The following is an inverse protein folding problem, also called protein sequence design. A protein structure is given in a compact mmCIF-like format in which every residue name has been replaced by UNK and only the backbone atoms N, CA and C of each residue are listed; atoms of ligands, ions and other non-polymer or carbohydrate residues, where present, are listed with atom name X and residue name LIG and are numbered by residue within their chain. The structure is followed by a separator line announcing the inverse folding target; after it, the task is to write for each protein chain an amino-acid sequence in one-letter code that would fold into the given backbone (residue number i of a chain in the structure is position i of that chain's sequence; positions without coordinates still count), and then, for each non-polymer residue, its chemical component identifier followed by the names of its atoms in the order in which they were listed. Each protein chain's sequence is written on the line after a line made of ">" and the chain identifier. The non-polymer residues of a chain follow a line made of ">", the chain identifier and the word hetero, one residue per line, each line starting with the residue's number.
data_IF_062922278108
#
_entry.id   IF_062922278108
#
_cell.length_a   1.000
_cell.length_b   1.000
_cell.length_c   1.000
_cell.angle_alpha   90.00
_cell.angle_beta   90.00
_cell.angle_gamma   90.00
#
_symmetry.space_group_name_H-M   'P 1'
#
loop_
_entity.id
_entity.type
_entity.pdbx_description
1 polymer ?
#
# COMPACT_ATOMS: atom_id res chain seq x y z
N UNK A 1 58.56 -24.34 -39.45
CA UNK A 1 57.21 -25.61 -38.92
C UNK A 1 56.82 -24.90 -37.61
N UNK A 2 55.67 -24.19 -37.85
CA UNK A 2 54.34 -24.15 -36.83
C UNK A 2 53.79 -23.06 -37.01
N UNK A 3 53.58 -22.16 -37.31
CA UNK A 3 53.05 -20.73 -37.21
C UNK A 3 51.32 -21.40 -37.25
N UNK A 4 50.99 -22.37 -37.37
CA UNK A 4 49.17 -22.84 -37.35
C UNK A 4 48.69 -22.94 -35.83
N UNK A 5 49.06 -22.69 -34.83
CA UNK A 5 48.80 -23.13 -33.44
C UNK A 5 48.48 -21.75 -32.66
N UNK A 6 48.77 -20.85 -33.37
CA UNK A 6 48.69 -19.32 -32.28
C UNK A 6 46.94 -18.37 -32.63
N UNK A 7 46.42 -19.34 -33.55
CA UNK A 7 44.91 -18.34 -33.80
C UNK A 7 44.07 -19.10 -33.05
N UNK A 8 43.90 -20.05 -32.38
CA UNK A 8 42.76 -20.81 -32.10
C UNK A 8 42.54 -20.80 -30.49
N UNK A 9 42.98 -19.54 -30.04
CA UNK A 9 43.06 -18.93 -28.35
C UNK A 9 42.35 -17.59 -28.02
N UNK A 10 41.54 -16.75 -29.31
CA UNK A 10 41.43 -15.89 -29.38
C UNK A 10 39.74 -15.25 -29.59
N UNK A 11 39.19 -15.88 -29.69
CA UNK A 11 37.74 -16.02 -29.73
C UNK A 11 37.08 -16.74 -29.37
N UNK A 12 37.32 -16.74 -27.64
CA UNK A 12 36.50 -17.24 -26.46
C UNK A 12 36.57 -16.18 -25.15
N UNK A 13 36.59 -14.75 -25.58
CA UNK A 13 36.70 -13.96 -24.31
C UNK A 13 35.73 -12.81 -24.65
N UNK A 14 34.63 -13.08 -25.13
CA UNK A 14 33.61 -11.77 -25.86
C UNK A 14 31.73 -12.35 -25.55
N UNK A 15 31.40 -12.93 -24.64
CA UNK A 15 30.26 -12.73 -24.22
C UNK A 15 29.79 -13.07 -22.75
N UNK A 16 30.14 -12.78 -21.63
CA UNK A 16 30.13 -12.45 -20.31
C UNK A 16 29.04 -11.47 -20.26
N UNK A 17 27.92 -11.19 -21.34
CA UNK A 17 27.25 -9.85 -21.39
C UNK A 17 26.46 -10.18 -19.75
N UNK A 18 26.46 -9.10 -19.16
CA UNK A 18 26.01 -8.78 -17.41
C UNK A 18 24.26 -9.40 -17.89
N UNK A 19 24.22 -10.68 -17.33
CA UNK A 19 23.09 -10.75 -16.71
C UNK A 19 22.78 -9.88 -14.98
N UNK A 20 22.85 -8.96 -15.05
CA UNK A 20 22.65 -8.39 -13.61
C UNK A 20 21.10 -8.66 -13.59
N UNK A 21 20.75 -9.48 -12.65
CA UNK A 21 19.34 -9.74 -12.04
C UNK A 21 18.55 -8.53 -12.00
N UNK A 22 17.75 -8.16 -12.80
CA UNK A 22 16.78 -6.86 -12.63
C UNK A 22 16.07 -7.50 -11.60
N UNK A 23 16.80 -6.91 -9.91
CA UNK A 23 16.12 -7.34 -8.82
C UNK A 23 14.54 -6.23 -9.10
N UNK A 24 13.52 -7.33 -9.61
CA UNK A 24 12.05 -6.72 -9.91
C UNK A 24 11.47 -6.62 -8.18
N UNK A 25 11.50 -5.17 -7.50
CA UNK A 25 11.28 -5.19 -6.40
C UNK A 25 9.80 -5.86 -6.06
N UNK A 26 9.27 -6.76 -5.74
CA UNK A 26 8.21 -7.14 -5.54
C UNK A 26 7.36 -5.82 -4.57
N UNK A 27 5.89 -5.59 -5.44
CA UNK A 27 5.25 -4.50 -5.26
C UNK A 27 4.70 -4.97 -3.48
N UNK A 28 5.05 -4.08 -2.57
CA UNK A 28 4.34 -3.79 -1.31
C UNK A 28 2.89 -4.32 -1.58
N UNK A 29 2.08 -4.81 -0.89
CA UNK A 29 0.86 -4.97 -0.78
C UNK A 29 0.41 -4.01 0.30
N UNK A 30 -0.29 -3.04 0.49
CA UNK A 30 -1.12 -2.09 1.55
C UNK A 30 -2.76 -2.73 1.84
N UNK A 31 -3.24 -2.88 2.50
CA UNK A 31 -4.34 -3.23 2.71
C UNK A 31 -4.99 -2.28 3.32
N UNK A 32 -5.92 -1.26 3.01
CA UNK A 32 -6.62 -0.28 3.82
C UNK A 32 -8.07 -0.26 4.17
N UNK A 33 -8.73 -0.50 5.15
CA UNK A 33 -10.32 -0.51 5.38
C UNK A 33 -10.76 1.04 5.19
N UNK A 34 -12.19 0.78 4.41
CA UNK A 34 -12.60 2.10 4.55
C UNK A 34 -13.81 1.68 4.69
N UNK A 35 -15.05 3.04 4.92
CA UNK A 35 -16.11 2.73 4.67
C UNK A 35 -16.76 2.63 3.07
N UNK A 36 -17.62 1.85 2.93
CA UNK A 36 -18.28 2.41 1.77
C UNK A 36 -18.07 3.85 1.16
N UNK A 37 -18.81 4.50 -0.08
CA UNK A 37 -18.43 4.97 -0.90
C UNK A 37 -17.52 6.40 -0.97
N UNK A 38 -18.19 7.44 0.29
CA UNK A 38 -16.62 8.68 -0.31
C UNK A 38 -15.26 7.85 -0.28
N UNK A 39 -14.70 7.19 1.01
CA UNK A 39 -13.51 6.66 1.76
C UNK A 39 -13.18 5.54 0.80
N UNK A 40 -14.30 4.52 0.33
CA UNK A 40 -13.39 3.68 -0.87
C UNK A 40 -13.78 4.43 -2.36
N UNK A 41 -14.36 5.20 -2.50
CA UNK A 41 -14.04 6.26 -3.81
C UNK A 41 -12.90 6.61 -3.93
N UNK A 42 -12.04 7.73 -2.38
CA UNK A 42 -10.91 7.99 -2.68
C UNK A 42 -9.59 7.23 -2.87
N UNK A 43 -10.02 6.05 -2.28
CA UNK A 43 -8.33 5.07 -2.60
C UNK A 43 -8.73 4.46 -3.57
N UNK A 44 -10.29 4.37 -4.44
CA UNK A 44 -10.07 3.51 -5.57
C UNK A 44 -9.11 4.62 -6.57
N UNK A 45 -9.43 6.04 -6.47
CA UNK A 45 -8.75 7.19 -7.45
C UNK A 45 -7.59 7.01 -7.41
N UNK A 46 -7.03 6.99 -5.51
CA UNK A 46 -5.53 7.13 -5.72
C UNK A 46 -4.49 5.92 -6.01
N UNK A 47 -5.30 4.46 -6.17
CA UNK A 47 -4.71 2.86 -6.71
C UNK A 47 -3.87 2.79 -7.67
N UNK A 48 -4.13 3.74 -8.58
CA UNK A 48 -3.57 3.77 -9.92
C UNK A 48 -1.78 4.27 -9.66
N UNK A 49 -2.11 5.43 -8.82
CA UNK A 49 -1.23 6.35 -8.73
C UNK A 49 0.29 5.45 -7.80
N UNK A 50 -0.50 4.75 -6.98
CA UNK A 50 0.22 3.45 -6.05
C UNK A 50 0.51 2.82 -6.61
N UNK A 51 0.51 2.23 -7.34
CA UNK A 51 1.04 1.06 -8.21
C UNK A 51 2.10 1.31 -9.09
N UNK A 52 2.01 2.47 -9.47
CA UNK A 52 3.44 3.33 -10.34
C UNK A 52 4.25 3.26 -9.15
N UNK A 53 4.16 3.21 -8.16
CA UNK A 53 5.38 3.34 -7.09
C UNK A 53 5.54 1.93 -6.47
N UNK A 54 4.68 1.22 -7.14
CA UNK A 54 5.11 -0.18 -6.58
C UNK A 54 4.40 -0.80 -5.65
N UNK A 55 3.58 0.03 -5.09
CA UNK A 55 2.51 -0.14 -3.92
C UNK A 55 1.08 -1.13 -4.69
N UNK A 56 0.67 -2.03 -3.92
CA UNK A 56 -0.63 -2.57 -4.14
C UNK A 56 -1.48 -2.54 -3.32
N UNK A 57 -2.45 -1.56 -3.41
CA UNK A 57 -3.43 -1.61 -2.73
C UNK A 57 -4.50 -2.07 -2.69
N UNK A 58 -5.16 -2.61 -1.39
CA UNK A 58 -5.97 -3.66 -1.30
C UNK A 58 -6.99 -2.84 -0.34
N UNK A 59 -8.19 -2.56 -0.91
CA UNK A 59 -8.85 -1.67 -0.58
C UNK A 59 -9.78 -3.12 0.53
N UNK A 60 -10.53 -2.59 1.55
CA UNK A 60 -11.29 -3.33 2.54
C UNK A 60 -11.96 -3.00 2.96
N UNK A 61 -13.20 -3.31 2.89
CA UNK A 61 -14.61 -1.92 3.26
C UNK A 61 -15.55 -3.05 4.43
N UNK A 62 -15.35 -2.21 5.03
CA UNK A 62 -16.44 -2.32 6.33
C UNK A 62 -17.78 -1.59 6.57
N UNK A 63 -18.51 -2.03 7.00
CA UNK A 63 -20.01 -1.83 7.25
C UNK A 63 -20.41 -0.72 8.20
N UNK A 64 -19.71 -1.30 9.43
CA UNK A 64 -19.99 -1.28 10.62
C UNK A 64 -18.44 -0.22 10.70
N UNK A 65 -18.87 0.74 12.23
CA UNK A 65 -17.61 1.60 13.00
C UNK A 65 -16.55 1.08 14.17
N UNK A 66 -16.59 -0.42 14.39
CA UNK A 66 -16.49 -0.75 15.27
C UNK A 66 -15.14 -2.05 14.64
N UNK A 67 -15.36 -2.44 13.55
CA UNK A 67 -14.52 -3.24 12.68
C UNK A 67 -13.63 -2.75 12.47
N UNK A 68 -13.24 -1.98 11.80
CA UNK A 68 -12.11 -1.49 10.75
C UNK A 68 -11.26 -0.41 12.24
N UNK A 69 -11.17 -0.72 13.06
CA UNK A 69 -10.02 -0.23 14.56
C UNK A 69 -9.52 -1.46 14.87
N UNK A 70 -10.80 -2.55 15.17
CA UNK A 70 -10.35 -4.14 15.48
C UNK A 70 -9.30 -4.56 14.82
N UNK A 71 -9.35 -4.30 13.36
CA UNK A 71 -8.85 -5.22 12.43
C UNK A 71 -7.32 -4.93 12.35
N UNK A 72 -7.78 -3.20 12.21
CA UNK A 72 -6.15 -2.26 12.71
C UNK A 72 -5.19 -2.79 13.54
N UNK A 73 -6.04 -2.57 15.45
CA UNK A 73 -5.40 -3.02 16.27
C UNK A 73 -4.58 -4.55 16.08
N UNK A 74 -5.66 -5.61 15.37
CA UNK A 74 -5.08 -6.90 15.99
C UNK A 74 -4.00 -7.40 14.14
N UNK A 75 -3.82 -6.09 13.40
CA UNK A 75 -2.54 -6.63 12.15
C UNK A 75 -3.27 -6.99 11.15
N UNK A 76 -4.52 -7.18 11.26
CA UNK A 76 -5.15 -7.68 9.72
C UNK A 76 -5.08 -6.50 8.81
N UNK A 77 -5.39 -5.38 9.02
CA UNK A 77 -5.23 -4.43 7.70
C UNK A 77 -4.37 -3.58 8.02
N UNK A 78 -3.74 -2.72 7.17
CA UNK A 78 -2.05 -1.86 7.93
C UNK A 78 -2.72 -0.14 8.09
N UNK A 79 -3.25 0.17 7.33
CA UNK A 79 -4.44 1.54 7.66
C UNK A 79 -6.27 1.47 7.40
N UNK A 80 -6.85 2.40 7.96
CA UNK A 80 -7.71 2.66 7.84
C UNK A 80 -8.06 3.96 7.36
N UNK A 81 -9.78 4.14 7.00
CA UNK A 81 -10.17 5.62 6.15
C UNK A 81 -11.57 5.57 6.72
N UNK A 82 -11.96 6.28 7.59
CA UNK A 82 -13.44 6.06 7.77
C UNK A 82 -13.52 7.00 9.05
N UNK A 83 -12.71 7.37 9.95
CA UNK A 83 -12.94 8.06 11.37
C UNK A 83 -12.75 9.37 11.51
N UNK A 84 -13.38 10.36 12.32
CA UNK A 84 -12.75 11.32 13.01
C UNK A 84 -11.83 11.54 14.14
N UNK A 85 -10.90 12.32 14.31
CA UNK A 85 -9.98 11.91 15.39
C UNK A 85 -10.87 11.47 16.98
N UNK A 86 -11.45 12.53 16.99
CA UNK A 86 -12.44 12.58 18.49
C UNK A 86 -12.70 10.84 19.01
N UNK A 87 -13.32 10.35 17.17
CA UNK A 87 -13.81 9.03 17.43
C UNK A 87 -13.25 8.28 17.84
N UNK A 88 -11.56 7.73 17.41
CA UNK A 88 -10.80 7.04 17.32
C UNK A 88 -10.13 7.18 18.47
N UNK A 89 -9.98 8.81 19.07
CA UNK A 89 -9.56 8.88 20.57
C UNK A 89 -10.41 8.12 21.58
N UNK A 90 -11.33 8.48 21.74
CA UNK A 90 -12.62 7.58 22.33
C UNK A 90 -12.73 6.16 22.33
N UNK A 91 -12.57 5.75 21.03
CA UNK A 91 -12.46 4.54 20.85
C UNK A 91 -11.00 3.67 21.31
N UNK A 92 -10.18 4.47 21.45
CA UNK A 92 -8.88 3.77 21.77
C UNK A 92 -8.91 4.12 22.91
N UNK A 93 -9.13 4.92 23.82
CA UNK A 93 -9.64 5.28 25.39
C UNK A 93 -10.36 4.40 26.03
N UNK A 94 -11.71 3.95 25.50
CA UNK A 94 -12.40 2.87 25.46
C UNK A 94 -11.82 1.24 25.80
N UNK A 95 -11.15 1.04 24.97
CA UNK A 95 -10.82 -0.35 24.72
C UNK A 95 -9.10 -0.86 25.16
N UNK A 96 -8.45 0.49 25.38
CA UNK A 96 -6.89 0.17 25.86
C UNK A 96 -6.30 0.31 24.75
N UNK A 97 -6.29 0.44 23.43
CA UNK A 97 -5.98 0.38 21.92
C UNK A 97 -5.16 1.67 21.89
N UNK A 98 -3.89 1.82 20.89
CA UNK A 98 -2.76 2.75 20.97
C UNK A 98 -2.80 2.44 18.86
N UNK A 99 -3.34 3.74 18.55
CA UNK A 99 -3.67 3.77 17.04
C UNK A 99 -3.12 5.57 17.22
N UNK A 100 -2.34 5.55 15.79
CA UNK A 100 -2.22 6.68 15.25
C UNK A 100 -2.80 7.30 14.15
N UNK A 101 -3.02 8.25 14.52
CA UNK A 101 -3.90 9.61 13.53
C UNK A 101 -2.75 9.89 12.54
N UNK A 102 -2.89 9.80 11.39
CA UNK A 102 -2.01 10.69 10.12
C UNK A 102 -2.71 11.84 9.74
N UNK A 103 -1.90 12.59 9.18
CA UNK A 103 -2.99 13.90 8.72
C UNK A 103 -4.54 14.02 8.02
N UNK A 104 -5.23 14.25 8.90
CA UNK A 104 -6.44 14.45 7.76
C UNK A 104 -6.50 15.04 6.18
N UNK A 105 -7.70 13.90 5.58
CA UNK A 105 -7.84 14.08 4.49
C UNK A 105 -8.84 15.02 3.70
N UNK A 106 -9.88 14.96 4.58
CA UNK A 106 -11.18 15.84 3.89
C UNK A 106 -11.77 15.51 5.49
N UNK A 107 -13.01 16.59 5.78
CA UNK A 107 -14.05 16.76 6.58
C UNK A 107 -15.61 16.63 5.93
N UNK A 108 -16.16 15.73 6.45
CA UNK A 108 -17.55 15.31 5.72
C UNK A 108 -18.57 16.86 6.55
N UNK A 109 -19.32 17.70 5.94
CA UNK A 109 -20.08 19.09 6.29
C UNK A 109 -21.34 17.98 7.20
N UNK A 110 -22.13 18.54 8.11
CA UNK A 110 -22.86 18.07 8.91
C UNK A 110 -24.03 18.90 8.63
N UNK A 111 -25.16 18.91 8.21
CA UNK A 111 -26.46 19.74 7.91
C UNK A 111 -27.70 19.21 8.52
N UNK A 112 -28.56 20.08 8.72
CA UNK A 112 -30.20 20.00 8.88
C UNK A 112 -30.94 20.47 7.81
N UNK A 113 -31.76 19.55 7.18
CA UNK A 113 -32.35 19.21 6.28
C UNK A 113 -33.67 19.46 6.77
N UNK A 114 -34.95 20.29 6.17
CA UNK A 114 -35.91 20.37 6.31
C UNK A 114 -36.75 20.41 5.08
N UNK A 115 -38.10 19.90 5.10
CA UNK A 115 -38.78 19.47 3.46
C UNK A 115 -40.09 20.86 3.83
#
# INVERSE_FOLDING_TARGET
>A
MQRRQLIKYLTAGALFSSLLPAFATEPVTLKVGASPLVTGDILEFVKPALAKKGINLKIIEFTDYIQPNLALADKEIDANLFQHKPFMDKFCQDRGLKLTALPGIFIAPIALYSK
#
